data_IF_745023555568
#
_entry.id   IF_745023555568
#
_cell.length_a   1.000
_cell.length_b   1.000
_cell.length_c   1.000
_cell.angle_alpha   90.00
_cell.angle_beta   90.00
_cell.angle_gamma   90.00
#
_symmetry.space_group_name_H-M   'P 1'
#
loop_
_entity.id
_entity.type
_entity.pdbx_description
1 polymer ?
#
# COMPACT_ATOMS: atom_id res chain seq x y z
N UNK A 1 35.84 21.03 16.61
CA UNK A 1 35.64 20.67 14.74
C UNK A 1 35.24 19.23 14.49
N UNK A 2 34.44 19.01 14.95
CA UNK A 2 33.70 18.07 14.67
C UNK A 2 33.60 17.41 13.11
N UNK A 3 34.57 16.92 12.39
CA UNK A 3 34.71 16.05 10.76
C UNK A 3 34.10 15.11 10.86
N UNK A 4 33.96 13.67 11.94
CA UNK A 4 33.46 12.87 12.29
C UNK A 4 32.11 12.43 12.45
N UNK A 5 31.05 13.33 13.04
CA UNK A 5 29.81 13.76 12.97
C UNK A 5 28.55 13.99 11.64
N UNK A 6 29.49 15.01 10.84
CA UNK A 6 29.42 15.50 9.50
C UNK A 6 29.49 14.02 8.51
N UNK A 7 30.32 13.63 8.50
CA UNK A 7 30.49 12.19 8.07
C UNK A 7 29.33 11.49 7.92
N UNK A 8 28.78 11.32 9.82
CA UNK A 8 28.19 10.21 9.83
C UNK A 8 26.52 10.77 9.54
N UNK A 9 26.61 11.97 9.65
CA UNK A 9 24.72 12.97 9.22
C UNK A 9 24.59 12.54 7.69
N UNK A 10 26.25 12.57 6.72
CA UNK A 10 25.63 12.49 5.43
C UNK A 10 25.48 11.16 4.96
N UNK A 11 26.41 9.95 5.66
CA UNK A 11 26.27 8.86 5.38
C UNK A 11 24.88 8.47 5.72
N UNK A 12 24.39 8.89 6.59
CA UNK A 12 23.07 8.17 7.29
C UNK A 12 21.49 8.85 6.45
N UNK A 13 21.69 9.82 6.17
CA UNK A 13 21.02 10.52 4.88
C UNK A 13 20.75 10.16 3.20
N UNK A 14 21.95 9.33 2.98
CA UNK A 14 22.36 9.14 1.78
C UNK A 14 21.78 7.47 2.04
N UNK A 15 21.71 6.45 3.57
CA UNK A 15 21.36 5.39 3.09
C UNK A 15 19.63 5.29 3.71
N UNK A 16 19.44 6.61 3.99
CA UNK A 16 18.20 6.88 4.41
C UNK A 16 17.06 7.02 2.66
N UNK A 17 17.64 7.73 2.22
CA UNK A 17 17.27 7.85 0.35
C UNK A 17 17.31 6.53 -0.27
N UNK A 18 18.21 5.67 -0.24
CA UNK A 18 18.27 4.13 -0.95
C UNK A 18 17.63 3.44 -0.02
N UNK A 19 17.59 3.22 1.34
CA UNK A 19 16.98 2.04 1.58
C UNK A 19 15.23 2.75 1.83
N UNK A 20 15.02 3.31 1.75
CA UNK A 20 13.59 3.89 1.99
C UNK A 20 12.87 3.55 0.69
N UNK A 21 12.02 2.33 0.30
CA UNK A 21 11.27 2.59 -0.79
C UNK A 21 10.57 3.48 -1.53
N UNK A 22 10.89 4.39 -2.07
CA UNK A 22 10.19 5.53 -2.78
C UNK A 22 9.09 4.77 -3.14
N UNK A 23 7.67 5.36 -3.00
CA UNK A 23 6.81 4.73 -2.94
C UNK A 23 6.16 4.69 -4.17
N UNK A 24 6.67 5.11 -5.02
CA UNK A 24 6.66 5.27 -6.37
C UNK A 24 6.38 4.08 -7.63
N UNK A 25 6.79 2.75 -7.06
CA UNK A 25 6.52 1.25 -6.98
C UNK A 25 5.33 1.21 -7.01
N UNK A 26 4.62 1.59 -5.78
CA UNK A 26 3.30 1.23 -5.38
C UNK A 26 2.07 2.02 -6.46
N UNK A 27 2.48 3.23 -7.37
CA UNK A 27 1.85 3.96 -8.15
C UNK A 27 1.72 3.49 -9.54
N UNK A 28 2.55 2.51 -10.40
CA UNK A 28 2.69 2.40 -11.03
C UNK A 28 1.27 1.41 -11.92
N UNK A 29 1.18 0.84 -10.77
CA UNK A 29 -0.16 -0.21 -10.80
C UNK A 29 -1.66 0.01 -10.13
N UNK A 30 -1.77 1.50 -9.90
CA UNK A 30 -2.92 2.43 -9.26
C UNK A 30 -3.84 2.57 -10.39
N UNK A 31 -4.89 1.84 -10.70
CA UNK A 31 -5.99 2.02 -11.89
C UNK A 31 -6.43 3.25 -10.92
N UNK A 32 -6.95 4.29 -11.29
CA UNK A 32 -7.55 5.41 -10.90
C UNK A 32 -9.16 5.29 -10.33
N UNK A 33 -9.10 5.52 -8.78
CA UNK A 33 -10.35 5.76 -8.32
C UNK A 33 -9.54 4.96 -6.58
N UNK A 34 -10.33 5.12 -5.95
CA UNK A 34 -10.06 4.53 -4.36
C UNK A 34 -10.95 3.82 -4.07
N UNK A 35 -10.72 3.20 -2.85
CA UNK A 35 -11.05 1.68 -1.98
C UNK A 35 -12.71 3.07 -1.81
N UNK A 36 -14.12 2.11 -1.38
CA UNK A 36 -15.15 2.67 -0.80
C UNK A 36 -14.69 2.82 0.70
N UNK A 37 -15.25 3.99 1.58
CA UNK A 37 -15.28 3.67 3.01
C UNK A 37 -15.87 2.09 3.57
N UNK A 38 -14.88 1.51 4.10
CA UNK A 38 -15.24 0.19 4.63
C UNK A 38 -15.20 0.47 6.27
N UNK A 39 -15.42 1.65 6.84
CA UNK A 39 -15.02 1.84 8.42
C UNK A 39 -16.49 1.29 9.01
N UNK A 40 -16.32 0.69 10.07
CA UNK A 40 -17.59 0.14 10.52
C UNK A 40 -18.05 -1.67 10.07
N UNK A 41 -17.31 -1.59 9.16
CA UNK A 41 -18.00 -3.16 8.74
C UNK A 41 -16.89 -4.29 9.55
N UNK A 42 -17.47 -5.76 10.50
CA UNK A 42 -16.92 -6.49 11.02
C UNK A 42 -17.10 -7.17 10.76
N UNK A 43 -16.17 -8.64 10.21
CA UNK A 43 -16.93 -9.88 10.09
C UNK A 43 -15.59 -11.00 10.41
N UNK A 44 -16.11 -12.24 9.93
CA UNK A 44 -15.09 -13.46 10.08
C UNK A 44 -14.10 -13.65 9.52
N UNK A 45 -12.58 -13.46 9.54
CA UNK A 45 -11.72 -13.61 8.18
C UNK A 45 -12.03 -15.35 7.44
N UNK A 46 -13.00 -15.07 6.72
CA UNK A 46 -13.14 -16.02 6.01
C UNK A 46 -12.28 -15.98 4.50
N UNK A 47 -11.43 -16.87 4.18
CA UNK A 47 -10.79 -17.00 3.09
C UNK A 47 -11.49 -17.58 2.08
N UNK A 48 -11.92 -17.11 0.97
CA UNK A 48 -12.67 -17.50 -0.28
C UNK A 48 -12.41 -16.83 -1.46
N UNK A 49 -12.66 -17.46 -2.61
CA UNK A 49 -11.99 -16.82 -3.99
C UNK A 49 -12.04 -15.36 -4.15
N UNK A 50 -13.25 -14.34 -3.28
CA UNK A 50 -13.04 -12.97 -3.19
C UNK A 50 -12.18 -12.40 -2.56
N UNK A 51 -10.99 -13.28 -2.31
CA UNK A 51 -9.90 -12.25 -1.61
C UNK A 51 -8.79 -12.05 -2.44
N UNK A 52 -8.22 -10.99 -2.07
CA UNK A 52 -7.40 -10.63 -3.09
C UNK A 52 -5.87 -10.25 -1.88
N UNK A 53 -4.75 -10.04 -2.20
CA UNK A 53 -3.88 -9.39 -1.88
C UNK A 53 -3.23 -7.88 -3.24
N UNK A 54 -3.65 -7.97 -4.15
CA UNK A 54 -3.20 -6.85 -4.99
C UNK A 54 -4.17 -6.66 -6.00
N UNK A 55 -4.53 -5.22 -6.17
CA UNK A 55 -5.05 -4.52 -7.41
C UNK A 55 -5.19 -5.35 -8.42
N UNK A 56 -4.18 -6.15 -9.21
CA UNK A 56 -3.66 -7.05 -10.26
C UNK A 56 -4.78 -7.95 -10.44
N UNK A 57 -5.27 -8.74 -8.87
CA UNK A 57 -6.02 -9.92 -9.03
C UNK A 57 -7.75 -9.64 -9.41
N UNK A 58 -7.85 -8.49 -9.06
CA UNK A 58 -9.13 -7.58 -9.43
C UNK A 58 -9.42 -7.30 -10.55
N UNK A 59 -10.92 -7.50 -11.08
CA UNK A 59 -11.49 -7.28 -12.54
C UNK A 59 -11.53 -5.47 -12.17
N UNK A 60 -11.67 -5.33 -14.04
CA UNK A 60 -11.75 -4.10 -13.91
C UNK A 60 -12.40 -3.32 -13.38
N UNK A 61 -12.26 -2.14 -13.00
CA UNK A 61 -13.06 -1.35 -11.87
C UNK A 61 -12.96 -1.66 -10.89
N UNK A 62 -12.34 -2.49 -10.35
CA UNK A 62 -12.23 -3.00 -8.53
C UNK A 62 -10.68 -2.95 -8.13
N UNK A 63 -10.43 -2.56 -7.11
CA UNK A 63 -9.45 -2.70 -6.20
C UNK A 63 -9.56 -3.42 -4.75
N UNK A 64 -8.26 -3.91 -4.48
CA UNK A 64 -7.95 -4.62 -3.40
C UNK A 64 -8.12 -3.88 -2.32
N UNK A 65 -9.18 -4.17 -1.31
CA UNK A 65 -9.30 -3.30 -0.37
C UNK A 65 -9.12 -3.32 0.65
N UNK A 66 -9.15 -3.05 2.15
CA UNK A 66 -9.67 -3.84 3.51
C UNK A 66 -11.38 -4.01 3.39
N UNK A 67 -11.59 -4.82 4.02
CA UNK A 67 -12.78 -5.53 3.53
C UNK A 67 -13.21 -6.29 5.34
N UNK A 68 -14.21 -5.78 5.98
CA UNK A 68 -13.64 -6.73 7.55
C UNK A 68 -12.42 -6.94 8.20
N UNK A 69 -11.99 -8.21 8.29
CA UNK A 69 -10.80 -8.76 8.73
C UNK A 69 -9.90 -8.88 7.62
N UNK A 70 -10.61 -9.01 6.31
CA UNK A 70 -9.51 -9.39 5.56
C UNK A 70 -9.50 -8.46 4.01
N UNK A 71 -9.02 -9.05 3.10
CA UNK A 71 -9.07 -7.64 1.94
C UNK A 71 -9.95 -9.04 0.72
N UNK A 72 -10.37 -7.61 0.19
CA UNK A 72 -12.11 -8.17 -1.11
C UNK A 72 -11.86 -6.99 -2.83
N UNK A 73 -12.14 -7.96 -3.58
CA UNK A 73 -12.21 -6.90 -4.69
C UNK A 73 -13.28 -5.75 -4.28
N UNK A 74 -13.19 -4.85 -4.44
CA UNK A 74 -14.40 -3.65 -4.26
C UNK A 74 -14.22 -2.95 -5.19
N UNK A 75 -15.47 -2.21 -5.28
CA UNK A 75 -15.48 -1.46 -6.84
C UNK A 75 -15.19 -0.14 -6.37
N UNK A 76 -14.31 0.93 -7.61
CA UNK A 76 -13.35 1.99 -7.03
C UNK A 76 -14.81 2.97 -7.24
N UNK A 77 -14.61 4.04 -5.70
CA UNK A 77 -14.96 5.59 -6.42
C UNK A 77 -14.25 6.55 -6.66
N UNK A 78 -14.92 7.24 -7.69
CA UNK A 78 -14.04 8.24 -8.39
C UNK A 78 -13.96 9.31 -7.53
#
# INVERSE_FOLDING_TARGET
>A
MNMKAFGLLTSVLLAVLILSPTSDARRLSERPGSCPDTRGIFGACVVTDRNCFSDSECPRHQKCCSYGCGRECLNIVT
#
